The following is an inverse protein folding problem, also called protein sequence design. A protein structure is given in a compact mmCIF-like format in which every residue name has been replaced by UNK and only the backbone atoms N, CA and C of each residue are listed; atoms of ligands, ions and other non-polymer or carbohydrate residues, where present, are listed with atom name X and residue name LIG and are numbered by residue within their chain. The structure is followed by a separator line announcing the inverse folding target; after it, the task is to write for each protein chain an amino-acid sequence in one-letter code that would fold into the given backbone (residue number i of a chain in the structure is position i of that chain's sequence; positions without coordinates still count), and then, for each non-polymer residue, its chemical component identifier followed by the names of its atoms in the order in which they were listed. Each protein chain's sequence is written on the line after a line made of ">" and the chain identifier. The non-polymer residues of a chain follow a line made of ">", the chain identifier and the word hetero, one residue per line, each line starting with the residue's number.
data_IF_264014376892
#
_entry.id   IF_264014376892
#
_cell.length_a   1.000
_cell.length_b   1.000
_cell.length_c   1.000
_cell.angle_alpha   90.00
_cell.angle_beta   90.00
_cell.angle_gamma   90.00
#
_symmetry.space_group_name_H-M   'P 1'
#
loop_
_entity.id
_entity.type
_entity.pdbx_description
1 polymer ?
#
# COMPACT_ATOMS: atom_id res chain seq x y z
N UNK A 1 -1.95 -4.55 18.03
CA UNK A 1 -1.21 -5.98 17.52
C UNK A 1 -0.52 -5.53 16.38
N UNK A 2 1.01 -6.20 16.20
CA UNK A 2 1.25 -6.16 15.21
C UNK A 2 1.23 -7.05 13.75
N UNK A 3 1.25 -6.62 12.58
CA UNK A 3 0.92 -7.79 11.66
C UNK A 3 1.32 -7.47 10.53
N UNK A 4 1.30 -8.15 9.58
CA UNK A 4 1.48 -7.82 7.94
C UNK A 4 0.45 -6.93 7.76
N UNK A 5 1.82 -5.66 7.27
CA UNK A 5 0.71 -4.50 6.30
C UNK A 5 1.46 -4.42 4.72
N UNK A 6 0.45 -4.73 4.00
CA UNK A 6 0.75 -4.16 2.60
C UNK A 6 0.59 -2.55 1.99
N UNK A 7 1.30 -1.93 1.66
CA UNK A 7 1.35 -0.41 0.89
C UNK A 7 0.63 -0.52 -0.49
N UNK A 8 -0.43 -0.46 -0.58
CA UNK A 8 -0.50 0.26 -1.90
C UNK A 8 -0.60 1.20 -2.77
N UNK A 9 0.36 1.25 -3.92
CA UNK A 9 0.42 2.76 -4.05
C UNK A 9 0.95 3.00 -6.37
N UNK A 10 0.74 3.65 -6.55
CA UNK A 10 0.87 3.94 -7.55
C UNK A 10 2.18 4.71 -8.04
N UNK A 11 2.82 3.77 -8.94
CA UNK A 11 3.78 4.28 -9.67
C UNK A 11 4.10 4.75 -11.28
N UNK A 12 5.06 4.78 -11.11
CA UNK A 12 4.50 5.27 -13.08
C UNK A 12 4.64 4.16 -14.11
N UNK A 13 4.75 3.06 -13.73
CA UNK A 13 4.48 1.83 -14.25
C UNK A 13 3.16 1.24 -13.79
N UNK A 14 2.69 1.92 -13.16
CA UNK A 14 1.32 0.88 -12.81
C UNK A 14 1.08 1.08 -10.93
N UNK A 15 -0.28 0.15 -10.51
CA UNK A 15 -0.23 0.19 -9.21
C UNK A 15 0.31 -1.18 -8.79
N UNK A 16 1.27 -0.79 -7.65
CA UNK A 16 2.08 -1.68 -6.81
C UNK A 16 1.66 -2.29 -5.43
N UNK A 17 1.58 -3.60 -5.03
CA UNK A 17 1.58 -3.91 -3.92
C UNK A 17 2.89 -4.12 -3.33
N UNK A 18 3.11 -3.37 -2.24
CA UNK A 18 4.50 -3.22 -1.52
C UNK A 18 4.83 -3.62 0.28
N UNK A 19 5.44 -4.81 0.41
CA UNK A 19 5.67 -4.94 1.83
C UNK A 19 6.53 -4.24 2.23
N UNK A 20 6.70 -3.51 2.82
CA UNK A 20 7.90 -2.44 3.67
C UNK A 20 8.41 -2.94 4.75
N UNK A 21 7.83 -3.81 5.53
CA UNK A 21 8.67 -4.64 6.62
C UNK A 21 7.06 -5.87 6.88
N UNK A 22 7.97 -6.65 7.70
CA UNK A 22 7.13 -7.87 8.03
C UNK A 22 5.98 -8.03 9.67
N UNK A 23 6.17 -6.82 10.38
CA UNK A 23 5.64 -6.87 11.49
C UNK A 23 5.66 -5.28 12.31
N UNK A 24 4.16 -4.75 12.03
CA UNK A 24 4.17 -3.86 12.96
C UNK A 24 2.79 -3.25 13.05
N UNK A 25 2.51 -2.15 13.91
CA UNK A 25 0.72 -1.55 14.34
C UNK A 25 0.60 -1.40 12.75
N UNK A 26 -0.84 -1.00 12.47
CA UNK A 26 -1.66 -0.28 11.46
C UNK A 26 -0.99 1.30 11.29
N UNK A 27 -1.00 2.10 12.29
CA UNK A 27 -0.47 2.99 12.26
C UNK A 27 0.79 3.31 11.93
N UNK A 28 1.53 2.24 12.30
CA UNK A 28 3.37 2.18 11.83
C UNK A 28 3.45 2.06 10.54
N UNK A 29 2.40 1.22 9.42
CA UNK A 29 2.21 0.61 8.64
C UNK A 29 1.65 1.97 7.72
N UNK A 30 1.06 2.69 7.70
CA UNK A 30 0.48 3.69 6.63
C UNK A 30 1.28 4.90 7.14
N UNK A 31 1.82 5.44 7.87
CA UNK A 31 3.30 6.15 8.35
C UNK A 31 4.21 5.78 7.14
N UNK A 32 4.99 4.40 7.39
CA UNK A 32 6.07 3.80 6.35
C UNK A 32 5.41 3.84 4.65
N UNK A 33 4.31 4.02 4.70
CA UNK A 33 4.01 3.52 3.71
C UNK A 33 3.35 5.08 2.73
N UNK A 34 3.14 6.02 3.49
CA UNK A 34 2.83 7.36 3.04
C UNK A 34 4.71 7.92 2.92
N UNK A 35 5.14 7.85 3.73
CA UNK A 35 6.86 8.37 4.07
C UNK A 35 7.42 7.88 2.51
N UNK A 36 7.60 6.37 2.35
CA UNK A 36 8.08 5.86 1.38
C UNK A 36 7.48 6.21 -0.08
N UNK A 37 6.43 6.53 -0.04
CA UNK A 37 5.79 7.33 -1.12
C UNK A 37 6.43 8.56 -1.54
N UNK A 38 6.33 9.39 -0.52
CA UNK A 38 6.85 10.73 -0.59
C UNK A 38 8.20 10.75 -1.44
N UNK A 39 8.69 9.90 -0.12
CA UNK A 39 10.53 9.88 -0.72
C UNK A 39 10.40 9.33 -2.01
N UNK A 40 9.87 8.29 -2.84
CA UNK A 40 9.96 8.23 -4.30
C UNK A 40 9.43 8.70 -5.31
N UNK A 41 8.12 9.60 -4.78
CA UNK A 41 7.50 10.35 -5.30
C UNK A 41 6.27 9.45 -6.22
N UNK A 42 5.69 8.62 -5.70
CA UNK A 42 5.01 7.81 -6.10
C UNK A 42 3.17 7.93 -5.24
N UNK A 43 2.60 7.75 -5.49
CA UNK A 43 0.58 8.40 -5.25
C UNK A 43 0.51 7.35 -4.38
N UNK A 44 0.39 7.51 -3.06
CA UNK A 44 -0.35 6.69 -1.75
C UNK A 44 -1.63 6.50 -2.55
N UNK A 45 -1.96 5.24 -2.24
CA UNK A 45 -3.24 4.40 -2.03
C UNK A 45 -3.94 4.26 -0.76
N UNK A 46 -3.19 3.52 -0.13
CA UNK A 46 -3.65 2.86 1.00
C UNK A 46 -2.85 1.56 1.79
N UNK A 47 -3.09 1.52 2.74
CA UNK A 47 -1.91 -0.05 3.85
C UNK A 47 -3.47 -1.19 4.08
N UNK A 48 -3.59 -2.23 3.79
CA UNK A 48 -4.11 -3.40 3.66
C UNK A 48 -3.16 -4.39 4.57
N UNK A 49 -4.02 -5.21 4.79
CA UNK A 49 -3.62 -6.77 4.86
C UNK A 49 -3.60 -7.77 3.94
N UNK A 50 -2.88 -8.95 4.18
CA UNK A 50 -2.81 -9.65 2.73
C UNK A 50 -4.08 -9.98 2.64
N UNK A 51 -4.92 -10.47 3.05
CA UNK A 51 -6.48 -10.93 3.18
C UNK A 51 -7.12 -10.24 1.59
N UNK A 52 -6.99 -8.52 2.41
CA UNK A 52 -7.88 -7.40 1.86
C UNK A 52 -6.99 -6.75 0.74
N UNK A 53 -5.78 -6.90 0.19
CA UNK A 53 -4.76 -6.20 -0.70
C UNK A 53 -5.12 -6.11 -1.98
N UNK A 54 -5.78 -7.85 -2.41
CA UNK A 54 -6.05 -7.97 -3.50
C UNK A 54 -7.49 -7.51 -3.99
N UNK A 55 -8.60 -7.47 -3.56
CA UNK A 55 -9.81 -7.18 -3.68
C UNK A 55 -9.44 -4.87 -3.86
N UNK A 56 -8.72 -4.31 -2.96
CA UNK A 56 -8.19 -3.21 -2.90
C UNK A 56 -7.67 -3.18 -4.38
N UNK A 57 -6.70 -3.75 -4.82
CA UNK A 57 -5.68 -3.91 -6.27
C UNK A 57 -6.62 -3.65 -7.31
N UNK A 58 -7.46 -4.57 -7.34
CA UNK A 58 -8.85 -4.54 -8.40
C UNK A 58 -9.48 -3.19 -8.68
N UNK A 59 -9.90 -2.80 -7.48
CA UNK A 59 -11.38 -1.89 -7.08
C UNK A 59 -10.18 -0.61 -7.86
N UNK A 60 -9.21 -0.34 -7.54
CA UNK A 60 -8.18 1.00 -8.31
C UNK A 60 -8.01 0.75 -9.34
N UNK A 61 -7.92 -0.25 -9.95
CA UNK A 61 -7.19 -0.71 -11.66
C UNK A 61 -8.98 -0.58 -11.78
N UNK A 62 -10.11 -1.09 -11.98
CA UNK A 62 -11.12 -0.60 -12.42
C UNK A 62 -11.41 0.78 -12.27
N UNK A 63 -11.40 1.47 -10.91
CA UNK A 63 -11.76 3.04 -10.89
C UNK A 63 -11.22 4.00 -11.77
N UNK A 64 -10.08 3.46 -12.70
CA UNK A 64 -8.90 4.11 -13.55
C UNK A 64 -9.50 4.73 -15.06
N UNK A 65 -10.96 3.82 -15.40
CA UNK A 65 -11.57 3.73 -16.59
C UNK A 65 -12.06 4.66 -16.17
#
# INVERSE_FOLDING_TARGET
>A
MKNKYITLYKAPYGVVKGMLKDEMTFEEAEKLGKDYCQEKGFGYVGTYTEDTVEQAHEEVIQGIR
#
